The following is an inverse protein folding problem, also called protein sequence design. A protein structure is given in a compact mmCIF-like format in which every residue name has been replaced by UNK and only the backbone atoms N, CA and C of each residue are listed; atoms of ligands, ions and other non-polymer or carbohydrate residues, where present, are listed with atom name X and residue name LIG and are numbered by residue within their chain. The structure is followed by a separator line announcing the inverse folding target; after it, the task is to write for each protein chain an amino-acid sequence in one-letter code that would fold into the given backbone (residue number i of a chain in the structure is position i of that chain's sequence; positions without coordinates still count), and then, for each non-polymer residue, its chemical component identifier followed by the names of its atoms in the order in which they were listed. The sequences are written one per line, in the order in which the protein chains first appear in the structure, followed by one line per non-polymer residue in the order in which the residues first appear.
data_IF_936187068206
#
_entry.id   IF_936187068206
#
_cell.length_a   1.000
_cell.length_b   1.000
_cell.length_c   1.000
_cell.angle_alpha   90.00
_cell.angle_beta   90.00
_cell.angle_gamma   90.00
#
_symmetry.space_group_name_H-M   'P 1'
#
loop_
_entity.id
_entity.type
_entity.pdbx_description
1 polymer ?
#
# COMPACT_ATOMS: atom_id res chain seq x y z
N UNK A 1 -2.84 -2.80 9.51
CA UNK A 1 -3.15 -3.98 9.24
C UNK A 1 -2.68 -5.16 9.59
N UNK A 2 -3.06 -6.35 10.45
CA UNK A 2 -1.84 -7.60 9.98
C UNK A 2 -3.33 -8.63 9.19
N UNK A 3 -2.88 -9.62 8.50
CA UNK A 3 -3.31 -10.55 8.52
C UNK A 3 -3.31 -11.58 8.53
N UNK A 4 -4.05 -12.72 9.65
CA UNK A 4 -4.23 -14.38 10.00
C UNK A 4 -4.87 -14.96 8.74
N UNK A 5 -4.08 -15.71 8.05
CA UNK A 5 -5.26 -16.66 7.42
C UNK A 5 -4.63 -17.97 7.31
N UNK A 6 -5.32 -19.20 7.16
CA UNK A 6 -5.43 -20.37 7.12
C UNK A 6 -6.22 -20.96 6.34
N UNK A 7 -6.15 -22.16 5.10
CA UNK A 7 -6.66 -22.81 4.56
C UNK A 7 -6.23 -24.22 5.04
N UNK A 8 -7.45 -24.85 5.51
CA UNK A 8 -7.73 -26.09 6.79
C UNK A 8 -8.58 -26.70 5.87
N UNK A 9 -8.69 -28.12 5.85
CA UNK A 9 -9.57 -29.18 5.57
C UNK A 9 -11.01 -28.88 7.00
N UNK A 10 -11.83 -29.06 7.00
CA UNK A 10 -12.98 -29.42 7.58
C UNK A 10 -13.01 -29.21 9.37
N UNK A 11 -12.27 -31.11 9.47
CA UNK A 11 -12.08 -31.67 10.35
C UNK A 11 -10.42 -31.08 11.21
N UNK A 12 -9.83 -30.13 10.62
CA UNK A 12 -9.05 -29.11 11.42
C UNK A 12 -9.19 -27.60 12.30
N UNK A 13 -10.95 -27.57 11.31
CA UNK A 13 -10.89 -26.38 12.30
C UNK A 13 -10.54 -25.88 13.45
N UNK A 14 -11.46 -26.59 14.02
CA UNK A 14 -10.75 -26.74 16.03
C UNK A 14 -9.40 -26.30 16.24
N UNK A 15 -8.26 -26.86 15.33
CA UNK A 15 -7.28 -26.79 15.45
C UNK A 15 -6.65 -25.30 15.34
N UNK A 16 -7.38 -24.88 13.93
CA UNK A 16 -7.38 -23.47 13.31
C UNK A 16 -7.73 -22.63 14.16
N UNK A 17 -8.80 -22.66 14.72
CA UNK A 17 -9.63 -21.46 15.91
C UNK A 17 -8.79 -21.72 16.88
N UNK A 18 -8.46 -22.43 17.31
CA UNK A 18 -7.44 -22.94 18.82
C UNK A 18 -5.64 -22.02 18.71
N UNK A 19 -5.20 -21.97 17.67
CA UNK A 19 -4.19 -21.01 17.11
C UNK A 19 -4.06 -19.75 17.47
N UNK A 20 -5.17 -19.33 16.81
CA UNK A 20 -5.53 -17.89 16.54
C UNK A 20 -6.22 -17.44 17.85
N UNK A 21 -6.65 -18.02 18.63
CA UNK A 21 -7.36 -18.07 20.18
C UNK A 21 -6.14 -17.80 20.40
N UNK A 22 -5.66 -18.97 20.80
CA UNK A 22 -4.22 -19.09 21.93
C UNK A 22 -2.88 -17.77 21.43
N UNK A 23 -2.61 -17.47 20.55
CA UNK A 23 -2.22 -16.44 19.42
C UNK A 23 -2.68 -14.67 20.38
N UNK A 24 -4.24 -14.35 20.29
CA UNK A 24 -4.72 -13.38 21.04
C UNK A 24 -4.58 -13.29 22.56
N UNK A 25 -5.20 -14.77 22.97
CA UNK A 25 -5.52 -14.34 24.73
C UNK A 25 -4.37 -14.79 25.49
N UNK A 26 -3.11 -15.48 24.71
CA UNK A 26 -2.35 -16.52 25.82
C UNK A 26 -0.74 -16.28 25.20
N UNK A 27 -0.61 -15.48 24.15
CA UNK A 27 1.15 -15.04 23.73
C UNK A 27 2.12 -14.49 24.68
N UNK A 28 1.54 -13.58 25.08
CA UNK A 28 2.21 -12.83 26.05
C UNK A 28 3.20 -13.39 27.39
N UNK A 29 1.79 -14.78 27.62
CA UNK A 29 2.74 -15.35 28.70
C UNK A 29 4.25 -16.09 28.43
N UNK A 30 4.39 -16.30 27.24
CA UNK A 30 5.72 -16.95 26.24
C UNK A 30 6.75 -15.92 25.82
N UNK A 31 6.37 -14.80 25.75
CA UNK A 31 7.42 -13.52 24.90
C UNK A 31 7.69 -13.13 26.50
N UNK A 32 9.37 -13.55 26.26
CA UNK A 32 10.46 -13.47 26.89
C UNK A 32 11.67 -12.94 25.69
N UNK A 33 12.78 -12.37 26.56
CA UNK A 33 14.10 -11.18 25.80
C UNK A 33 14.54 -11.75 25.02
N UNK A 34 14.89 -13.43 25.13
CA UNK A 34 15.37 -14.61 24.34
C UNK A 34 14.88 -14.53 22.39
N UNK A 35 13.66 -14.82 22.93
CA UNK A 35 12.43 -14.48 21.62
C UNK A 35 12.37 -13.31 21.24
N UNK A 36 12.41 -11.76 21.52
CA UNK A 36 12.34 -10.78 21.05
C UNK A 36 14.09 -10.88 20.74
N UNK A 37 15.08 -11.14 20.84
CA UNK A 37 15.89 -10.51 20.28
C UNK A 37 16.69 -11.54 18.98
N UNK A 38 15.72 -13.12 19.29
CA UNK A 38 15.68 -13.73 18.10
C UNK A 38 15.12 -13.23 16.84
N UNK A 39 13.69 -12.82 17.14
CA UNK A 39 12.61 -12.00 16.26
C UNK A 39 12.97 -10.95 15.85
N UNK A 40 14.11 -9.63 16.65
CA UNK A 40 14.33 -9.04 15.92
C UNK A 40 15.18 -9.09 14.99
N UNK A 41 15.97 -10.16 15.11
CA UNK A 41 17.63 -10.46 14.48
C UNK A 41 16.50 -11.19 12.71
N UNK A 42 15.81 -12.08 12.70
CA UNK A 42 14.74 -12.18 11.34
C UNK A 42 14.26 -10.80 11.14
N UNK A 43 13.16 -10.12 11.74
CA UNK A 43 12.66 -9.07 11.12
C UNK A 43 14.17 -7.79 10.07
N UNK A 44 15.36 -7.87 10.87
CA UNK A 44 16.28 -6.72 10.46
C UNK A 44 16.91 -8.01 9.38
N UNK A 45 16.85 -9.07 9.11
CA UNK A 45 17.44 -9.80 8.09
C UNK A 45 16.35 -9.44 6.97
N UNK A 46 15.04 -9.91 7.04
CA UNK A 46 13.96 -9.71 6.41
C UNK A 46 14.52 -8.09 5.29
N UNK A 47 14.59 -6.87 6.71
CA UNK A 47 14.80 -5.65 6.23
C UNK A 47 15.95 -5.72 5.09
N UNK A 48 17.03 -6.66 5.30
CA UNK A 48 18.24 -6.10 4.26
C UNK A 48 18.03 -6.88 2.98
N UNK A 49 16.99 -7.88 3.16
CA UNK A 49 16.80 -8.41 2.33
C UNK A 49 15.78 -7.90 1.34
N UNK A 50 15.17 -7.23 1.97
CA UNK A 50 14.31 -6.37 0.67
C UNK A 50 14.65 -5.30 0.44
N UNK A 51 15.81 -4.59 1.10
CA UNK A 51 16.80 -3.51 0.61
C UNK A 51 17.63 -3.68 -0.21
N UNK A 52 18.04 -5.24 -0.57
CA UNK A 52 19.27 -5.47 -1.19
C UNK A 52 18.55 -6.01 -3.02
N UNK A 53 17.23 -6.22 -2.87
CA UNK A 53 16.44 -6.23 -4.15
C UNK A 53 16.57 -4.95 -4.96
N UNK A 54 16.50 -4.67 -5.87
CA UNK A 54 16.33 -3.99 -7.02
C UNK A 54 15.32 -3.22 -6.86
N UNK A 55 15.28 -1.38 -6.72
CA UNK A 55 14.99 -0.47 -6.21
C UNK A 55 14.09 -1.11 -4.87
N UNK A 56 14.39 -1.42 -4.49
CA UNK A 56 14.30 -2.01 -2.37
C UNK A 56 13.97 -0.92 -1.89
N UNK A 57 15.09 -0.15 -1.62
CA UNK A 57 15.02 1.25 -1.35
C UNK A 57 14.00 2.45 -1.69
N UNK A 58 13.29 2.09 -2.73
CA UNK A 58 12.47 3.82 -3.21
C UNK A 58 11.41 3.76 -2.49
N UNK A 59 10.76 2.76 -2.16
CA UNK A 59 9.33 2.66 -1.23
C UNK A 59 9.55 3.00 -0.15
N UNK A 60 10.74 3.23 1.11
CA UNK A 60 11.02 3.90 1.84
C UNK A 60 11.38 5.35 2.06
N UNK A 61 12.64 5.43 0.61
CA UNK A 61 12.38 7.32 0.55
C UNK A 61 11.33 7.67 0.05
N UNK A 62 10.05 7.43 -0.68
CA UNK A 62 9.07 7.66 -1.41
C UNK A 62 8.06 8.03 0.51
N UNK A 63 7.95 6.91 1.14
CA UNK A 63 7.54 7.10 2.03
C UNK A 63 8.00 7.94 2.81
N UNK A 64 8.81 8.27 3.71
CA UNK A 64 9.67 9.78 4.43
C UNK A 64 9.55 11.16 3.15
N UNK A 65 9.64 11.03 1.85
CA UNK A 65 9.71 12.18 1.43
C UNK A 65 7.61 12.76 1.06
N UNK A 66 6.93 11.96 0.34
CA UNK A 66 5.82 11.84 0.45
C UNK A 66 4.85 12.58 1.72
N UNK A 67 5.04 12.00 2.85
CA UNK A 67 4.41 12.23 4.11
C UNK A 67 5.68 13.38 5.22
N UNK A 68 4.92 14.72 5.50
CA UNK A 68 5.63 15.26 7.02
C UNK A 68 6.10 14.21 7.73
N UNK A 69 6.93 14.61 8.54
CA UNK A 69 7.96 13.95 9.67
C UNK A 69 6.72 13.95 10.38
N UNK A 70 6.70 12.87 11.45
CA UNK A 70 4.93 12.70 12.25
C UNK A 70 3.78 11.36 11.61
N UNK A 71 4.12 12.08 10.26
CA UNK A 71 2.72 11.10 9.69
C UNK A 71 3.07 9.88 9.57
N UNK A 72 1.45 8.89 9.98
CA UNK A 72 1.75 7.84 10.29
C UNK A 72 2.53 7.11 9.08
N UNK A 73 2.38 7.72 7.77
CA UNK A 73 2.73 6.69 6.47
C UNK A 73 4.45 7.39 6.16
N UNK A 74 4.76 8.31 6.94
CA UNK A 74 6.25 8.89 6.82
C UNK A 74 7.55 7.41 6.97
N UNK A 75 6.93 6.67 7.16
CA UNK A 75 7.86 5.42 7.67
C UNK A 75 7.29 3.82 7.28
N UNK A 76 7.73 3.08 7.04
CA UNK A 76 7.31 1.77 6.15
C UNK A 76 6.81 0.85 7.46
N UNK A 77 6.05 -0.39 7.09
CA UNK A 77 5.67 -1.24 7.83
C UNK A 77 6.68 -2.28 8.65
N UNK A 78 8.33 -1.93 7.88
CA UNK A 78 9.34 -2.90 8.14
C UNK A 78 9.79 -1.94 9.38
N UNK A 79 9.71 -0.73 9.20
CA UNK A 79 10.29 0.03 10.37
C UNK A 79 12.03 0.58 10.26
N UNK A 80 12.60 1.36 10.82
CA UNK A 80 14.21 1.53 10.45
C UNK A 80 15.32 0.80 11.60
N UNK A 81 16.23 0.36 11.37
CA UNK A 81 16.92 -0.62 12.23
C UNK A 81 17.15 0.40 13.57
N UNK A 82 17.21 1.00 13.64
CA UNK A 82 17.55 1.92 14.93
C UNK A 82 16.14 1.70 15.91
N UNK A 83 14.70 1.63 15.19
CA UNK A 83 13.73 1.44 16.11
C UNK A 83 13.81 -0.06 16.41
N UNK A 84 14.34 -1.19 15.64
CA UNK A 84 14.33 -2.30 15.53
C UNK A 84 15.37 -2.36 16.80
N UNK A 85 16.83 -2.10 16.83
CA UNK A 85 17.68 -2.64 17.99
C UNK A 85 16.96 -1.26 19.01
N UNK A 86 16.45 -0.38 19.47
CA UNK A 86 16.05 0.26 20.45
C UNK A 86 14.30 -0.71 20.99
N UNK A 87 14.14 -1.10 20.62
CA UNK A 87 12.55 -1.71 21.17
C UNK A 87 12.47 -2.84 21.80
N UNK A 88 11.89 -2.43 23.29
CA UNK A 88 12.28 -3.22 24.60
C UNK A 88 11.20 -4.79 24.52
N UNK A 89 10.91 -5.12 25.61
CA UNK A 89 10.22 -6.36 25.80
C UNK A 89 8.74 -5.41 26.15
N UNK A 90 8.98 -4.80 26.75
CA UNK A 90 7.93 -3.94 27.09
C UNK A 90 7.67 -3.29 26.36
N UNK A 91 8.15 -2.63 25.43
CA UNK A 91 7.44 -1.49 24.13
C UNK A 91 6.04 -3.33 23.25
N UNK A 92 7.17 -4.40 23.27
CA UNK A 92 5.92 -5.66 22.62
C UNK A 92 5.19 -6.07 23.59
N UNK A 93 5.07 -6.06 24.26
CA UNK A 93 4.15 -6.37 25.42
C UNK A 93 2.66 -5.63 25.41
N UNK A 94 2.91 -4.07 25.30
CA UNK A 94 2.45 -2.86 25.53
C UNK A 94 1.69 -2.87 24.31
N UNK A 95 2.25 -2.94 23.15
CA UNK A 95 1.58 -2.52 21.50
C UNK A 95 1.00 -3.95 21.51
N UNK A 96 0.89 -5.26 21.93
CA UNK A 96 0.53 -6.39 22.03
C UNK A 96 -1.07 -6.40 22.82
N UNK A 97 -0.84 -5.97 23.82
CA UNK A 97 -2.12 -5.73 24.54
C UNK A 97 -2.78 -4.59 24.35
N UNK A 98 -2.23 -3.38 23.45
CA UNK A 98 -3.28 -2.01 23.10
C UNK A 98 -4.11 -2.74 21.95
N UNK A 99 -3.29 -3.06 20.88
CA UNK A 99 -3.96 -3.54 19.59
C UNK A 99 -4.48 -5.19 19.57
N UNK A 100 -4.20 -5.88 20.30
CA UNK A 100 -4.65 -7.66 19.67
C UNK A 100 -5.84 -8.27 20.52
N UNK A 101 -6.37 -7.37 20.78
CA UNK A 101 -7.78 -7.47 21.58
C UNK A 101 -8.35 -7.87 20.78
N UNK A 102 -9.99 -8.15 21.02
CA UNK A 102 -10.61 -8.76 20.38
C UNK A 102 -11.84 -7.70 19.66
N UNK A 103 -11.97 -6.81 20.10
CA UNK A 103 -12.66 -5.33 20.04
C UNK A 103 -11.45 -4.71 18.74
N UNK A 104 -10.18 -5.13 18.47
CA UNK A 104 -9.81 -4.82 17.69
C UNK A 104 -9.81 -6.15 16.43
N UNK A 105 -9.87 -6.80 16.08
CA UNK A 105 -10.20 -7.87 15.77
C UNK A 105 -11.27 -8.49 14.59
N UNK A 106 -11.08 -8.95 13.51
CA UNK A 106 -12.19 -9.46 12.54
C UNK A 106 -11.82 -10.74 12.29
N UNK A 107 -12.79 -11.90 13.17
CA UNK A 107 -12.39 -13.18 12.14
C UNK A 107 -13.54 -13.57 11.22
N UNK A 108 -12.83 -13.85 9.96
CA UNK A 108 -14.45 -14.67 9.13
C UNK A 108 -13.38 -15.79 8.92
N UNK A 109 -14.85 -16.31 8.98
CA UNK A 109 -14.89 -18.24 8.89
C UNK A 109 -15.70 -18.08 7.08
N UNK A 110 -15.44 -18.95 6.43
CA UNK A 110 -15.65 -19.09 4.49
C UNK A 110 -15.04 -21.03 4.11
N UNK A 111 -16.50 -21.22 3.96
CA UNK A 111 -16.51 -22.61 3.84
C UNK A 111 -17.32 -23.12 3.92
N UNK A 112 -17.03 -25.18 4.19
CA UNK A 112 -17.64 -25.66 4.60
C UNK A 112 -18.39 -25.99 6.05
N UNK A 113 -19.36 -24.51 6.43
CA UNK A 113 -19.49 -24.71 7.77
C UNK A 113 -20.69 -24.06 8.38
N UNK A 114 -21.86 -24.41 8.88
CA UNK A 114 -22.84 -23.82 9.20
C UNK A 114 -23.24 -22.72 10.40
N UNK A 115 -23.62 -21.73 10.43
CA UNK A 115 -23.66 -20.34 11.50
C UNK A 115 -23.75 -20.84 13.24
N UNK A 116 -24.62 -21.59 13.19
CA UNK A 116 -24.71 -22.58 14.65
C UNK A 116 -23.38 -23.04 14.77
N UNK A 117 -22.73 -23.54 14.56
CA UNK A 117 -21.48 -24.48 14.54
C UNK A 117 -20.43 -23.63 14.79
N UNK A 118 -20.58 -22.59 13.52
CA UNK A 118 -19.71 -21.09 13.57
C UNK A 118 -19.68 -20.23 15.26
N UNK A 119 -20.74 -20.17 15.39
CA UNK A 119 -20.73 -19.51 16.73
C UNK A 119 -20.42 -20.08 17.92
N UNK A 120 -20.73 -21.85 17.75
CA UNK A 120 -20.35 -22.60 19.00
C UNK A 120 -18.76 -22.64 19.55
N UNK A 121 -17.94 -22.70 17.80
CA UNK A 121 -17.14 -23.06 18.07
C UNK A 121 -16.30 -21.98 18.31
N UNK A 122 -16.67 -20.14 17.89
CA UNK A 122 -16.01 -19.21 18.16
C UNK A 122 -16.29 -19.18 19.04
N UNK A 123 -17.62 -19.34 20.41
CA UNK A 123 -17.35 -18.75 21.30
C UNK A 123 -16.43 -19.48 22.39
N UNK A 124 -16.53 -21.09 21.99
CA UNK A 124 -15.52 -22.13 22.61
C UNK A 124 -13.84 -21.56 22.74
N UNK A 125 -13.47 -21.11 21.76
CA UNK A 125 -12.09 -20.58 21.91
C UNK A 125 -11.66 -18.86 22.02
N UNK A 126 -12.75 -17.93 21.99
CA UNK A 126 -12.50 -16.84 22.29
C UNK A 126 -13.39 -15.82 23.19
N UNK A 127 -14.34 -16.64 23.55
CA UNK A 127 -15.22 -15.76 24.71
C UNK A 127 -14.16 -15.58 25.92
N UNK A 128 -13.32 -16.18 26.42
CA UNK A 128 -12.90 -15.84 27.62
C UNK A 128 -11.54 -14.73 27.55
N UNK A 129 -11.43 -14.28 26.11
CA UNK A 129 -9.97 -13.45 25.97
C UNK A 129 -10.54 -11.98 26.02
N UNK A 130 -9.84 -11.38 26.88
CA UNK A 130 -10.61 -9.80 27.48
C UNK A 130 -10.09 -9.00 26.33
N UNK A 131 -11.50 -7.98 26.22
CA UNK A 131 -11.01 -6.76 24.75
C UNK A 131 -9.68 -5.69 25.70
N UNK A 132 -9.19 -5.55 24.63
CA UNK A 132 -8.36 -4.55 25.21
C UNK A 132 -9.17 -3.25 25.19
N UNK A 133 -8.01 -2.23 25.52
CA UNK A 133 -8.20 -0.51 25.51
C UNK A 133 -9.25 -0.50 24.58
N UNK A 134 -10.11 0.82 24.61
CA UNK A 134 -10.35 1.77 23.29
C UNK A 134 -9.38 2.42 22.61
N UNK A 135 -9.29 1.86 20.92
CA UNK A 135 -8.68 2.31 20.29
C UNK A 135 -8.81 3.93 19.39
N UNK A 136 -7.90 4.71 19.85
CA UNK A 136 -8.19 6.02 19.00
C UNK A 136 -7.92 5.78 17.48
N UNK A 137 -8.67 6.02 16.56
CA UNK A 137 -7.64 5.95 15.21
C UNK A 137 -7.65 7.25 14.86
N UNK A 138 -6.44 7.38 14.14
CA UNK A 138 -5.97 8.49 13.41
C UNK A 138 -7.18 9.48 12.32
N UNK A 139 -6.92 10.58 12.57
CA UNK A 139 -7.40 11.34 11.95
C UNK A 139 -7.09 10.91 10.27
N UNK A 140 -8.02 11.82 9.42
CA UNK A 140 -7.76 11.75 8.33
C UNK A 140 -6.56 12.81 7.51
N UNK A 141 -5.48 12.79 7.12
CA UNK A 141 -4.34 13.58 6.93
C UNK A 141 -4.32 13.15 5.55
N UNK A 142 -4.26 14.09 4.70
CA UNK A 142 -3.88 14.01 3.41
C UNK A 142 -2.74 15.24 3.61
N UNK A 143 -1.71 14.77 3.32
CA UNK A 143 -0.38 15.78 3.40
C UNK A 143 -0.45 16.80 1.89
N UNK A 144 -0.34 18.02 2.35
CA UNK A 144 -0.23 18.92 0.91
C UNK A 144 1.10 19.55 1.08
N UNK A 145 1.46 19.45 -0.18
CA UNK A 145 2.94 20.01 -0.45
C UNK A 145 2.69 21.52 -1.43
N UNK A 146 3.46 22.32 -1.32
CA UNK A 146 3.70 23.66 -1.35
C UNK A 146 4.55 23.87 -2.68
N UNK A 147 5.67 23.19 -3.31
CA UNK A 147 6.72 22.62 -4.03
C UNK A 147 6.95 21.16 -4.75
N UNK A 148 7.22 21.11 -5.98
CA UNK A 148 7.79 19.48 -6.42
C UNK A 148 8.97 19.36 -5.65
N UNK A 149 9.12 18.22 -4.82
CA UNK A 149 10.40 17.36 -4.45
C UNK A 149 11.03 15.91 -5.53
N UNK A 150 12.26 16.98 -5.87
CA UNK A 150 13.06 15.70 -6.50
C UNK A 150 13.98 14.94 -5.85
N UNK A 151 14.20 13.81 -5.76
CA UNK A 151 15.23 13.04 -5.69
C UNK A 151 15.77 12.10 -6.44
N UNK A 152 17.09 11.93 -6.37
CA UNK A 152 17.73 10.87 -7.02
C UNK A 152 18.34 9.82 -6.29
N UNK A 153 18.25 8.71 -6.13
CA UNK A 153 19.01 7.58 -5.51
C UNK A 153 19.87 6.44 -6.47
N UNK A 154 20.89 6.30 -6.40
CA UNK A 154 22.03 5.37 -7.11
C UNK A 154 22.02 3.77 -6.95
N UNK A 155 21.52 3.02 -7.34
CA UNK A 155 21.56 1.49 -6.77
C UNK A 155 22.30 1.02 -7.53
N UNK A 156 22.48 -0.19 -7.87
CA UNK A 156 22.79 -1.88 -8.95
C UNK A 156 21.61 -2.21 -8.95
N UNK A 157 21.01 -1.81 -10.45
CA UNK A 157 19.57 -2.07 -11.07
C UNK A 157 19.74 -2.10 -12.44
N UNK A 158 18.71 -2.35 -13.37
CA UNK A 158 19.25 -3.29 -14.42
C UNK A 158 18.96 -1.82 -15.48
N UNK A 159 18.05 -0.28 -15.33
CA UNK A 159 18.09 0.22 -15.68
C UNK A 159 17.42 1.12 -14.73
N UNK A 160 17.18 2.47 -15.27
CA UNK A 160 16.65 3.41 -14.44
C UNK A 160 14.65 3.32 -14.27
N UNK A 161 14.55 3.88 -13.04
CA UNK A 161 12.96 3.75 -13.00
C UNK A 161 12.78 5.36 -12.13
N UNK A 162 11.12 5.92 -12.90
CA UNK A 162 10.92 6.93 -12.76
C UNK A 162 9.74 6.63 -12.10
N UNK A 163 9.40 7.48 -10.69
CA UNK A 163 8.12 7.34 -9.62
C UNK A 163 7.48 9.18 -9.71
N UNK A 164 6.37 8.96 -10.45
CA UNK A 164 5.63 9.83 -10.36
C UNK A 164 5.07 9.93 -9.13
N UNK A 165 4.71 10.44 -7.94
CA UNK A 165 4.14 10.41 -6.98
C UNK A 165 3.30 11.81 -6.23
N UNK A 166 2.11 11.59 -5.93
CA UNK A 166 0.68 12.39 -5.78
C UNK A 166 0.13 12.39 -4.49
N UNK A 167 0.27 12.85 -3.17
CA UNK A 167 -0.87 12.38 -2.10
C UNK A 167 -2.46 12.70 -2.62
N UNK A 168 -2.79 11.86 -2.27
CA UNK A 168 -4.23 12.17 -2.70
C UNK A 168 -5.44 11.62 -1.14
N UNK A 169 -6.61 11.61 -1.75
CA UNK A 169 -7.76 11.14 -0.49
C UNK A 169 -7.14 9.87 0.10
N UNK A 170 -8.17 9.52 1.01
CA UNK A 170 -8.24 8.15 1.48
C UNK A 170 -9.01 7.53 1.11
N UNK A 171 -8.87 5.97 1.24
CA UNK A 171 -10.04 5.16 0.48
C UNK A 171 -11.09 5.08 0.93
N UNK A 172 -12.32 4.37 0.42
CA UNK A 172 -13.61 4.48 0.45
C UNK A 172 -14.61 5.99 0.37
N UNK A 173 -13.68 6.89 -0.64
CA UNK A 173 -14.01 8.15 -1.09
C UNK A 173 -14.42 8.18 -2.35
N UNK A 174 -15.58 9.27 -2.99
CA UNK A 174 -15.44 9.28 -4.39
C UNK A 174 -14.15 9.53 -5.34
N UNK A 175 -13.32 10.44 -4.67
CA UNK A 175 -12.27 10.83 -5.15
C UNK A 175 -11.31 9.59 -5.13
N UNK A 176 -11.44 8.84 -4.48
CA UNK A 176 -10.57 7.22 -4.58
C UNK A 176 -10.98 6.25 -5.31
N UNK A 177 -12.00 6.30 -5.82
CA UNK A 177 -12.37 5.68 -6.88
C UNK A 177 -12.27 6.00 -8.40
N UNK A 178 -12.61 7.34 -8.69
CA UNK A 178 -11.88 8.58 -10.01
C UNK A 178 -10.32 7.57 -9.92
N UNK A 179 -9.68 7.68 -8.96
CA UNK A 179 -7.87 8.12 -8.87
C UNK A 179 -7.87 6.10 -9.39
N UNK A 180 -8.49 4.87 -8.72
CA UNK A 180 -8.75 3.81 -9.24
C UNK A 180 -9.14 3.63 -10.46
N UNK A 181 -10.08 4.25 -11.03
CA UNK A 181 -10.30 4.47 -12.68
C UNK A 181 -9.07 5.10 -13.34
N UNK A 182 -8.21 6.08 -13.19
CA UNK A 182 -7.76 6.72 -13.83
C UNK A 182 -6.46 6.03 -13.93
N UNK A 183 -6.18 5.62 -12.88
CA UNK A 183 -4.60 4.46 -12.99
C UNK A 183 -4.97 3.59 -14.22
N UNK A 184 -6.50 3.17 -14.66
CA UNK A 184 -6.76 1.89 -15.59
C UNK A 184 -6.73 2.20 -16.61
N UNK A 185 -7.23 3.68 -16.88
CA UNK A 185 -7.12 4.29 -18.67
C UNK A 185 -6.08 5.00 -18.86
N UNK A 186 -5.27 5.46 -18.01
CA UNK A 186 -3.49 5.79 -18.18
C UNK A 186 -2.88 4.63 -19.12
N UNK A 187 -2.81 3.63 -17.87
CA UNK A 187 -2.12 2.11 -18.42
C UNK A 187 -2.63 0.54 -18.81
N UNK A 188 -3.71 0.72 -18.54
CA UNK A 188 -4.67 -0.60 -18.19
C UNK A 188 -4.74 -1.39 -19.85
N UNK A 189 -3.88 -0.49 -21.32
CA UNK A 189 -3.84 -1.66 -22.24
C UNK A 189 -2.96 -1.13 -23.17
N UNK A 190 -2.58 -1.90 -24.27
CA UNK A 190 -2.25 -1.16 -25.60
C UNK A 190 -2.05 0.44 -26.30
N UNK A 191 -3.53 0.71 -26.25
CA UNK A 191 -3.91 1.45 -26.66
C UNK A 191 -4.24 2.66 -25.49
N UNK A 192 -3.87 2.79 -24.66
CA UNK A 192 -3.99 3.75 -23.22
C UNK A 192 -2.49 4.61 -23.22
N UNK A 193 -3.00 5.86 -23.03
CA UNK A 193 -1.61 6.69 -23.25
C UNK A 193 -0.18 6.92 -22.81
N UNK A 194 -0.07 6.34 -21.65
CA UNK A 194 1.22 6.39 -20.94
C UNK A 194 1.74 5.12 -21.68
N UNK A 195 1.45 4.05 -22.07
CA UNK A 195 2.01 2.78 -22.82
C UNK A 195 2.05 3.40 -24.31
N UNK A 196 1.12 3.79 -24.75
CA UNK A 196 0.86 3.93 -26.24
C UNK A 196 2.15 4.63 -26.54
N UNK A 197 2.48 5.76 -25.59
CA UNK A 197 3.71 7.11 -25.85
C UNK A 197 4.86 6.57 -26.05
N UNK A 198 4.62 6.06 -24.40
CA UNK A 198 6.45 5.60 -24.01
C UNK A 198 7.01 4.27 -24.15
N UNK A 199 5.96 2.99 -24.79
CA UNK A 199 6.29 1.94 -24.83
C UNK A 199 6.10 1.63 -26.28
N UNK A 200 4.75 1.90 -26.25
CA UNK A 200 4.81 1.62 -28.29
C UNK A 200 5.76 2.61 -28.96
N UNK A 201 5.08 3.61 -29.22
CA UNK A 201 5.34 4.99 -30.20
C UNK A 201 7.16 5.15 -30.11
N UNK A 202 7.36 5.75 -28.91
CA UNK A 202 8.67 6.04 -29.00
C UNK A 202 9.85 5.09 -28.28
N UNK A 203 9.34 3.67 -28.06
CA UNK A 203 10.69 3.28 -27.07
C UNK A 203 11.21 3.52 -26.23
N UNK A 204 11.22 4.32 -25.38
CA UNK A 204 11.70 4.98 -24.38
C UNK A 204 11.37 4.32 -22.92
N UNK A 205 10.15 3.70 -22.71
CA UNK A 205 10.50 2.83 -21.75
C UNK A 205 10.54 1.53 -21.92
N UNK A 206 10.37 0.36 -20.94
CA UNK A 206 10.25 -1.24 -21.45
C UNK A 206 8.87 -1.19 -20.62
N UNK A 207 8.62 -1.00 -19.67
CA UNK A 207 7.33 -0.51 -19.06
C UNK A 207 6.79 0.40 -18.20
N UNK A 208 5.86 0.95 -18.17
CA UNK A 208 4.63 1.80 -17.43
C UNK A 208 3.75 1.28 -16.65
N UNK A 209 3.70 1.44 -15.08
CA UNK A 209 2.31 0.93 -14.96
C UNK A 209 1.80 2.07 -13.91
N UNK A 210 0.63 2.58 -13.45
CA UNK A 210 -0.33 3.26 -13.00
C UNK A 210 -1.05 2.77 -11.96
N UNK A 211 -1.01 3.06 -10.53
CA UNK A 211 -1.86 2.44 -9.68
C UNK A 211 -2.47 3.84 -8.30
N UNK A 212 -3.27 3.24 -7.99
CA UNK A 212 -3.92 4.38 -6.70
C UNK A 212 -3.76 3.46 -5.44
N UNK A 213 -2.76 4.13 -4.40
CA UNK A 213 -2.08 3.23 -3.49
C UNK A 213 -3.03 3.46 -2.62
N UNK A 214 -4.12 2.68 -2.25
CA UNK A 214 -5.26 3.50 -1.04
C UNK A 214 -5.16 3.20 0.05
N UNK A 215 -5.03 4.17 1.07
CA UNK A 215 -5.10 4.04 2.76
C UNK A 215 -5.87 4.25 3.33
N UNK A 216 -6.21 4.50 5.20
CA UNK A 216 -7.26 4.80 5.73
C UNK A 216 -7.08 6.39 5.83
N UNK A 217 -6.17 7.06 6.28
CA UNK A 217 -6.19 8.33 6.30
C UNK A 217 -5.12 9.32 5.28
N UNK A 218 -4.97 8.28 4.00
CA UNK A 218 -4.27 9.30 3.10
C UNK A 218 -4.32 8.46 1.78
N UNK A 219 -4.16 8.67 1.00
CA UNK A 219 -3.74 7.93 -0.49
C UNK A 219 -2.57 8.30 -1.17
N UNK A 220 -1.61 7.40 -2.29
CA UNK A 220 -0.83 7.89 -3.17
C UNK A 220 -1.26 7.21 -4.53
N UNK A 221 -1.14 8.57 -5.55
CA UNK A 221 -1.01 7.61 -6.95
C UNK A 221 0.15 8.05 -7.34
N UNK A 222 0.31 7.12 -7.89
CA UNK A 222 1.21 6.45 -8.59
C UNK A 222 1.28 6.62 -10.00
N UNK A 223 2.58 6.89 -10.63
CA UNK A 223 2.89 6.47 -12.14
C UNK A 223 4.52 6.42 -12.02
N UNK A 224 4.71 4.75 -12.82
CA UNK A 224 6.37 4.32 -12.69
C UNK A 224 6.34 4.11 -14.36
N UNK A 225 7.85 4.52 -14.57
CA UNK A 225 8.27 3.95 -15.58
C UNK A 225 9.33 3.17 -16.01
N UNK A 226 9.80 2.05 -16.43
CA UNK A 226 11.00 1.52 -16.61
C UNK A 226 11.85 2.46 -17.72
N UNK A 227 12.88 2.72 -17.84
CA UNK A 227 13.40 3.68 -18.58
C UNK A 227 14.22 2.23 -19.84
N UNK A 228 14.21 2.46 -21.07
CA UNK A 228 15.29 1.57 -21.89
C UNK A 228 16.78 2.21 -21.59
N UNK A 229 17.53 0.88 -21.51
CA UNK A 229 18.82 1.07 -21.05
C UNK A 229 19.41 2.27 -22.41
N UNK A 230 20.21 2.97 -21.78
CA UNK A 230 20.80 4.19 -22.78
C UNK A 230 20.22 5.40 -22.89
N UNK A 231 18.49 5.19 -22.64
CA UNK A 231 17.83 6.27 -22.67
C UNK A 231 18.10 7.72 -21.63
N UNK A 232 17.99 8.32 -21.87
CA UNK A 232 18.03 9.37 -21.19
C UNK A 232 16.39 9.62 -19.97
N UNK A 233 16.74 9.49 -18.52
CA UNK A 233 15.61 9.22 -18.16
C UNK A 233 14.83 10.61 -18.31
N UNK A 234 15.01 12.03 -18.72
CA UNK A 234 14.74 12.84 -18.44
C UNK A 234 13.66 13.38 -19.92
N UNK A 235 14.10 12.59 -20.97
CA UNK A 235 13.36 12.08 -21.85
C UNK A 235 11.97 11.52 -21.89
N UNK A 236 11.81 10.56 -20.73
CA UNK A 236 11.11 9.40 -20.45
C UNK A 236 9.73 10.54 -19.64
N UNK A 237 10.53 11.18 -19.00
CA UNK A 237 10.03 12.37 -17.85
C UNK A 237 9.30 13.61 -18.85
N UNK A 238 9.44 13.93 -19.60
CA UNK A 238 8.98 14.94 -20.27
C UNK A 238 7.88 14.60 -21.28
N UNK A 239 8.03 12.93 -21.73
CA UNK A 239 7.03 12.32 -22.69
C UNK A 239 5.58 11.95 -21.68
N UNK A 240 6.17 11.53 -20.23
CA UNK A 240 5.20 11.21 -19.49
C UNK A 240 4.51 13.04 -18.58
N UNK A 241 4.96 13.53 -18.89
CA UNK A 241 3.92 14.98 -18.60
C UNK A 241 3.57 15.48 -19.40
N UNK A 242 3.86 15.17 -20.70
CA UNK A 242 2.78 15.97 -22.07
C UNK A 242 1.92 14.78 -21.85
N UNK A 243 1.72 13.22 -21.72
CA UNK A 243 1.01 12.91 -21.60
C UNK A 243 -0.04 13.28 -20.66
N UNK A 244 0.60 13.51 -19.32
CA UNK A 244 -0.15 13.56 -18.76
C UNK A 244 -1.02 15.10 -18.48
N UNK A 245 -0.42 16.27 -18.86
CA UNK A 245 -0.49 17.51 -19.12
C UNK A 245 -1.94 17.51 -20.13
N UNK A 246 -2.13 16.46 -21.42
CA UNK A 246 -2.94 16.42 -22.21
C UNK A 246 -4.26 15.65 -22.15
N UNK A 247 -4.13 14.71 -21.00
CA UNK A 247 -5.20 13.78 -20.13
C UNK A 247 -6.03 14.52 -19.36
N UNK A 248 -5.23 16.07 -18.70
CA UNK A 248 -5.36 16.62 -17.87
C UNK A 248 -6.51 18.04 -18.73
N UNK A 249 -5.87 18.34 -19.45
CA UNK A 249 -6.81 19.17 -20.91
C UNK A 249 -8.38 18.50 -21.13
N UNK A 250 -7.86 17.45 -21.58
CA UNK A 250 -8.96 16.74 -22.88
C UNK A 250 -9.64 15.76 -22.23
N UNK A 251 -9.49 15.18 -20.90
CA UNK A 251 -10.06 14.73 -20.66
C UNK A 251 -9.75 12.66 -20.83
N UNK A 252 -9.98 11.34 -20.60
CA UNK A 252 -9.76 9.93 -20.99
C UNK A 252 -10.46 9.91 -21.94
N UNK A 253 -10.31 8.80 -22.78
CA UNK A 253 -10.70 9.04 -24.36
C UNK A 253 -11.85 8.54 -23.98
N UNK A 254 -13.03 8.17 -24.40
CA UNK A 254 -14.80 8.25 -24.02
C UNK A 254 -14.62 6.68 -24.46
N UNK A 255 -13.53 5.75 -25.29
CA UNK A 255 -13.89 4.80 -25.36
C UNK A 255 -13.16 3.46 -24.69
N UNK A 256 -12.34 4.42 -23.70
CA UNK A 256 -11.27 3.89 -22.82
C UNK A 256 -11.95 3.94 -21.43
N UNK A 257 -12.48 4.86 -21.31
CA UNK A 257 -13.06 5.23 -20.14
C UNK A 257 -14.75 4.16 -19.85
N UNK A 258 -15.08 3.86 -21.08
CA UNK A 258 -16.27 3.11 -21.23
C UNK A 258 -16.01 1.96 -21.04
N UNK A 259 -14.80 1.25 -21.54
CA UNK A 259 -14.44 0.26 -21.56
C UNK A 259 -14.15 -0.08 -19.57
N UNK A 260 -13.46 0.81 -19.70
CA UNK A 260 -12.95 0.30 -17.78
C UNK A 260 -14.43 0.54 -17.00
N UNK A 261 -15.32 1.47 -17.66
CA UNK A 261 -16.44 1.77 -16.76
C UNK A 261 -17.51 0.56 -16.39
N UNK A 262 -17.25 -0.42 -17.54
CA UNK A 262 -18.15 -1.52 -17.75
C UNK A 262 -17.45 -2.67 -16.80
N UNK A 263 -16.30 -2.52 -16.14
CA UNK A 263 -15.93 -3.37 -15.60
C UNK A 263 -15.64 -2.77 -14.27
N UNK A 264 -15.51 -1.36 -13.89
CA UNK A 264 -16.01 -0.77 -12.29
C UNK A 264 -16.78 0.07 -11.91
N UNK A 265 -17.73 0.11 -12.60
CA UNK A 265 -18.87 1.24 -12.41
C UNK A 265 -19.22 2.64 -12.55
N UNK A 266 -19.38 3.22 -13.15
CA UNK A 266 -19.87 4.59 -13.94
C UNK A 266 -19.77 5.81 -13.25
N UNK A 267 -18.40 6.45 -14.00
CA UNK A 267 -18.33 8.08 -13.06
C UNK A 267 -17.79 8.72 -14.42
N UNK A 268 -18.43 10.17 -14.24
CA UNK A 268 -18.29 10.65 -15.27
C UNK A 268 -16.55 11.63 -15.78
N UNK A 269 -16.68 11.74 -16.81
CA UNK A 269 -15.35 12.06 -17.43
C UNK A 269 -14.60 13.76 -16.35
N UNK A 270 -15.30 14.32 -16.49
CA UNK A 270 -15.20 15.62 -15.44
C UNK A 270 -14.83 15.50 -13.96
N UNK A 271 -15.53 14.60 -13.72
CA UNK A 271 -15.21 14.09 -12.05
C UNK A 271 -14.00 13.49 -11.59
N UNK A 272 -13.16 12.92 -12.41
CA UNK A 272 -11.83 12.20 -13.07
C UNK A 272 -10.75 13.45 -12.91
N UNK A 273 -11.30 14.02 -13.82
CA UNK A 273 -10.43 15.30 -14.03
C UNK A 273 -10.28 16.32 -13.42
N UNK A 274 -11.36 16.79 -12.33
CA UNK A 274 -11.56 17.26 -11.36
C UNK A 274 -10.39 17.12 -10.02
N UNK A 275 -10.88 15.75 -9.58
CA UNK A 275 -9.92 15.12 -8.55
C UNK A 275 -8.74 14.90 -9.19
N UNK A 276 -8.02 14.87 -10.43
CA UNK A 276 -7.15 14.52 -10.58
C UNK A 276 -6.29 16.09 -10.47
N UNK A 277 -6.86 17.22 -11.16
CA UNK A 277 -6.32 18.38 -11.08
C UNK A 277 -6.44 19.17 -9.71
N UNK A 278 -7.46 18.59 -8.96
CA UNK A 278 -7.04 19.32 -7.36
C UNK A 278 -5.61 18.81 -6.44
N UNK A 279 -5.15 17.41 -7.12
CA UNK A 279 -3.95 16.93 -6.64
C UNK A 279 -2.85 16.92 -7.28
N UNK A 280 -2.80 17.28 -8.49
CA UNK A 280 -1.75 17.20 -9.42
C UNK A 280 -0.28 18.21 -8.91
N UNK A 281 -0.26 18.92 -7.74
CA UNK A 281 0.91 20.21 -7.95
C UNK A 281 2.06 19.61 -7.34
N UNK A 282 2.34 18.32 -7.58
CA UNK A 282 3.53 17.65 -6.86
C UNK A 282 4.01 16.53 -7.11
N UNK A 283 5.42 16.02 -8.38
CA UNK A 283 6.20 15.34 -8.63
C UNK A 283 7.19 14.39 -7.96
N UNK A 284 7.63 13.08 -7.62
CA UNK A 284 8.53 13.14 -7.77
C UNK A 284 9.67 11.82 -8.42
N UNK A 285 10.69 11.92 -8.22
CA UNK A 285 12.11 11.66 -8.95
C UNK A 285 13.13 10.42 -8.58
N UNK A 286 13.21 9.34 -9.74
CA UNK A 286 14.33 8.95 -9.20
C UNK A 286 15.12 8.47 -10.14
#
# INVERSE_FOLDING_TARGET
RTNYFQNVPTNALDLALWMESDRMGHLLGVVDQEKLDEQRGVVQNEKRQGENQPYGKAFTAISESAFPKGHPYSWTTIGSMDDLDAASLEDVQDWFKTYYGPNNAVLALAGDIDLETAKIKVAKYFADIPSGPPLVKPEKWIAKRSEEKREIMFDDVPQARIYKIWNVPERDTEEAAHFDLASSVLVGGKNSPLYKELVYEQQIATSVSSFYYDREIAGMFFIVADVVAGVNPAKVEAAMDDVMTNFIKRGPNPKLLKAENEINKTFEVEEIITSIKKNYSFCWYQ
#
